data_IF_727384851805
#
_entry.id   IF_727384851805
#
_cell.length_a   1.000
_cell.length_b   1.000
_cell.length_c   1.000
_cell.angle_alpha   90.00
_cell.angle_beta   90.00
_cell.angle_gamma   90.00
#
_symmetry.space_group_name_H-M   'P 1'
#
loop_
_entity.id
_entity.type
_entity.pdbx_description
1 polymer ?
#
# COMPACT_ATOMS: atom_id res chain seq x y z
N UNK A 1 14.94 16.45 -9.30
CA UNK A 1 13.50 16.46 -9.09
C UNK A 1 12.79 15.69 -10.04
N UNK A 2 12.12 14.70 -9.35
CA UNK A 2 11.31 13.62 -10.28
C UNK A 2 10.37 14.67 -10.48
N UNK A 3 10.04 14.60 -11.93
CA UNK A 3 8.63 15.20 -12.33
C UNK A 3 7.54 14.55 -11.87
N UNK A 4 7.03 14.92 -11.01
CA UNK A 4 5.73 14.09 -10.76
C UNK A 4 4.60 14.05 -11.72
N UNK A 5 3.90 13.50 -11.92
CA UNK A 5 2.89 13.11 -12.82
C UNK A 5 1.55 13.42 -11.97
N UNK A 6 0.59 14.78 -12.41
CA UNK A 6 -0.11 15.46 -12.02
C UNK A 6 -0.87 14.57 -11.67
N UNK A 7 -1.53 15.32 -10.33
CA UNK A 7 -2.79 14.29 -9.74
C UNK A 7 -3.87 14.06 -10.61
N UNK A 8 -4.23 14.13 -11.32
CA UNK A 8 -5.52 14.39 -12.48
C UNK A 8 -5.44 13.39 -13.36
N UNK A 9 -3.91 13.18 -13.71
CA UNK A 9 -3.61 12.45 -14.70
C UNK A 9 -2.97 10.92 -14.14
N UNK A 10 -2.70 10.80 -13.02
CA UNK A 10 -2.65 10.04 -11.64
C UNK A 10 -4.36 9.17 -11.43
N UNK A 11 -4.88 10.15 -11.53
CA UNK A 11 -6.62 9.57 -10.80
C UNK A 11 -7.04 9.16 -12.33
N UNK A 12 -6.70 9.64 -13.44
CA UNK A 12 -7.42 9.17 -14.43
C UNK A 12 -7.07 7.62 -14.55
N UNK A 13 -5.47 7.79 -14.47
CA UNK A 13 -5.06 6.42 -15.12
C UNK A 13 -5.06 5.09 -13.77
N UNK A 14 -5.53 5.63 -12.74
CA UNK A 14 -5.56 4.57 -11.76
C UNK A 14 -7.47 4.33 -11.32
N UNK A 15 -8.41 4.95 -12.19
CA UNK A 15 -9.30 5.36 -12.03
C UNK A 15 -10.20 3.88 -12.11
N UNK A 16 -9.88 2.88 -13.19
CA UNK A 16 -10.30 1.15 -13.24
C UNK A 16 -9.98 0.62 -12.26
N UNK A 17 -8.88 0.73 -11.55
CA UNK A 17 -8.66 0.00 -10.44
C UNK A 17 -9.66 0.55 -9.39
N UNK A 18 -9.59 1.57 -8.88
CA UNK A 18 -10.50 2.56 -7.69
C UNK A 18 -12.11 1.32 -7.68
N UNK A 19 -12.75 0.81 -9.17
CA UNK A 19 -13.55 0.50 -9.56
C UNK A 19 -13.68 -1.41 -9.43
N UNK A 20 -12.58 -1.65 -9.73
CA UNK A 20 -12.23 -3.44 -10.25
C UNK A 20 -11.93 -3.72 -8.85
N UNK A 21 -10.79 -3.05 -7.99
CA UNK A 21 -10.37 -3.60 -6.52
C UNK A 21 -11.97 -4.04 -5.54
N UNK A 22 -12.52 -2.66 -5.59
CA UNK A 22 -13.31 -3.47 -4.37
C UNK A 22 -14.63 -4.45 -4.70
N UNK A 23 -14.91 -4.06 -6.26
CA UNK A 23 -15.87 -5.29 -6.57
C UNK A 23 -15.28 -6.90 -6.68
N UNK A 24 -14.10 -7.14 -7.24
CA UNK A 24 -13.52 -8.20 -7.02
C UNK A 24 -13.29 -8.66 -5.74
N UNK A 25 -13.09 -7.34 -4.41
CA UNK A 25 -13.18 -8.24 -3.10
C UNK A 25 -14.28 -8.19 -2.60
N UNK A 26 -15.41 -7.77 -2.66
CA UNK A 26 -16.87 -7.81 -2.66
C UNK A 26 -17.44 -9.50 -3.57
N UNK A 27 -16.88 -9.38 -4.78
CA UNK A 27 -16.88 -11.15 -5.06
C UNK A 27 -16.48 -12.00 -4.67
N UNK A 28 -15.24 -12.23 -4.21
CA UNK A 28 -14.93 -13.26 -3.20
C UNK A 28 -15.18 -13.24 -1.56
N UNK A 29 -16.30 -12.45 -1.45
CA UNK A 29 -16.51 -12.40 -0.15
C UNK A 29 -15.26 -11.92 1.07
N UNK A 30 -14.85 -11.25 0.60
CA UNK A 30 -13.51 -10.76 1.03
C UNK A 30 -13.49 -9.94 2.78
N UNK A 31 -14.52 -9.20 2.37
CA UNK A 31 -15.27 -8.26 3.66
C UNK A 31 -16.51 -9.23 4.41
N UNK A 32 -16.49 -9.09 5.79
CA UNK A 32 -17.55 -9.26 6.66
C UNK A 32 -18.93 -8.81 6.40
N UNK A 33 -20.05 -9.17 5.89
CA UNK A 33 -21.15 -8.07 5.75
C UNK A 33 -20.87 -6.92 6.59
N UNK A 34 -21.23 -5.60 6.07
CA UNK A 34 -20.89 -4.38 6.44
C UNK A 34 -20.00 -3.88 6.17
N UNK A 35 -18.88 -4.01 5.59
CA UNK A 35 -17.73 -2.89 4.91
C UNK A 35 -18.11 -2.44 4.39
N UNK A 36 -18.92 -2.18 4.00
CA UNK A 36 -19.18 -1.18 2.74
C UNK A 36 -18.82 0.49 2.82
N UNK A 37 -17.45 1.05 2.99
CA UNK A 37 -17.29 2.03 3.72
C UNK A 37 -17.59 3.44 2.90
N UNK A 38 -18.52 3.41 2.29
CA UNK A 38 -19.25 4.70 1.16
C UNK A 38 -20.63 4.83 1.47
N UNK A 39 -21.14 5.51 1.95
CA UNK A 39 -22.29 6.07 2.11
C UNK A 39 -23.06 6.40 0.38
N UNK A 40 -22.87 5.25 -0.29
CA UNK A 40 -23.20 5.45 -2.01
C UNK A 40 -24.47 4.72 -1.71
N UNK A 41 -25.23 5.95 -2.79
CA UNK A 41 -26.70 5.31 -2.57
C UNK A 41 -27.06 4.79 -3.64
N UNK A 42 -26.29 3.96 -4.81
CA UNK A 42 -26.27 2.93 -5.89
C UNK A 42 -25.16 1.63 -5.51
N UNK A 43 -25.69 0.83 -5.00
CA UNK A 43 -25.52 -0.58 -5.17
C UNK A 43 -24.30 -1.68 -5.81
N UNK A 44 -23.70 -0.92 -6.74
CA UNK A 44 -22.60 -1.67 -7.56
C UNK A 44 -21.66 -0.97 -7.84
N UNK A 45 -21.47 0.61 -7.61
CA UNK A 45 -20.41 1.31 -8.31
C UNK A 45 -19.78 2.29 -7.65
N UNK A 46 -19.14 2.37 -6.77
CA UNK A 46 -18.41 3.19 -5.54
C UNK A 46 -17.04 3.11 -5.81
N UNK A 47 -16.51 4.08 -6.49
CA UNK A 47 -15.24 3.87 -6.87
C UNK A 47 -14.59 4.05 -5.28
N UNK A 48 -13.28 4.01 -5.12
CA UNK A 48 -13.07 4.05 -3.58
C UNK A 48 -12.08 5.37 -4.17
N UNK A 49 -11.62 6.72 -3.17
CA UNK A 49 -11.24 7.53 -3.10
C UNK A 49 -9.51 7.32 -3.95
N UNK A 50 -9.00 7.79 -4.77
CA UNK A 50 -7.43 7.86 -5.28
C UNK A 50 -6.87 9.06 -4.41
N UNK A 51 -5.90 8.52 -3.78
CA UNK A 51 -4.99 9.59 -2.86
C UNK A 51 -3.84 9.51 -3.22
N UNK A 52 -2.93 10.93 -3.56
CA UNK A 52 -1.51 10.46 -3.19
C UNK A 52 -1.05 10.79 -1.94
N UNK A 53 -0.53 9.98 -1.17
CA UNK A 53 0.46 10.16 0.34
C UNK A 53 1.71 10.38 -0.38
N UNK A 54 1.95 11.82 1.24
CA UNK A 54 3.41 11.72 1.13
C UNK A 54 4.38 10.82 2.00
N UNK A 55 5.35 9.84 1.34
CA UNK A 55 6.19 8.99 2.43
C UNK A 55 7.34 9.54 2.14
N UNK A 56 8.34 8.69 3.30
CA UNK A 56 9.47 8.87 2.98
C UNK A 56 10.06 7.66 1.73
N UNK A 57 10.96 9.02 0.93
CA UNK A 57 11.64 8.97 -0.28
C UNK A 57 12.97 7.80 -0.18
N UNK A 58 13.28 7.14 -1.23
CA UNK A 58 14.28 6.06 -1.59
C UNK A 58 15.12 7.03 -1.92
N UNK A 59 16.25 7.42 -2.10
CA UNK A 59 17.46 7.76 -2.30
C UNK A 59 18.46 7.17 -3.62
N UNK A 60 18.29 6.02 -3.61
CA UNK A 60 18.92 4.92 -4.29
C UNK A 60 18.12 4.35 -5.73
N UNK A 61 18.98 3.36 -5.65
CA UNK A 61 17.89 2.81 -7.18
C UNK A 61 17.64 1.17 -6.26
N UNK A 62 17.67 0.38 -5.26
CA UNK A 62 17.45 -0.76 -5.05
C UNK A 62 16.63 -0.95 -4.00
N UNK A 63 16.23 0.13 -3.17
CA UNK A 63 15.54 -0.01 -1.74
C UNK A 63 13.93 0.18 -2.08
N UNK A 64 13.34 -0.03 -3.23
CA UNK A 64 12.10 0.23 -3.62
C UNK A 64 11.37 -0.70 -2.99
N UNK A 65 11.94 -1.81 -2.87
CA UNK A 65 11.13 -3.10 -2.82
C UNK A 65 10.92 -3.17 -1.28
N UNK A 66 12.02 -2.77 -0.47
CA UNK A 66 12.37 -2.66 1.04
C UNK A 66 11.51 -1.17 1.24
N UNK A 67 11.34 -0.28 0.55
CA UNK A 67 10.13 0.43 1.38
C UNK A 67 9.12 0.25 0.84
N UNK A 68 8.62 -0.33 0.00
CA UNK A 68 7.30 -1.36 0.04
C UNK A 68 6.84 -1.78 1.00
N UNK A 69 7.58 -3.06 1.14
CA UNK A 69 7.35 -3.63 2.48
C UNK A 69 7.47 -3.59 3.57
N UNK A 70 7.96 -2.43 3.83
CA UNK A 70 8.21 -1.36 5.55
C UNK A 70 6.73 -0.81 5.27
N UNK A 71 6.32 0.16 4.44
CA UNK A 71 5.24 0.32 4.29
C UNK A 71 3.72 -0.10 4.31
N UNK A 72 4.09 -1.40 3.98
CA UNK A 72 2.97 -2.36 4.31
C UNK A 72 2.94 -2.92 5.47
N UNK A 73 3.55 -3.09 6.04
CA UNK A 73 4.14 -3.75 7.68
C UNK A 73 3.49 -2.18 8.75
N UNK A 74 4.38 -1.11 8.44
CA UNK A 74 3.93 0.14 9.34
C UNK A 74 2.69 0.46 9.66
N UNK A 75 2.38 1.02 7.74
CA UNK A 75 0.88 0.95 8.11
C UNK A 75 -0.32 0.19 8.46
N UNK A 76 -0.41 -1.22 8.19
CA UNK A 76 -0.74 -2.11 8.95
C UNK A 76 -1.00 -2.00 10.35
N UNK A 77 0.03 -2.16 10.99
CA UNK A 77 0.48 -1.62 12.65
C UNK A 77 -0.11 -0.38 12.81
N UNK A 78 -0.53 0.58 11.94
CA UNK A 78 -0.72 2.04 12.40
C UNK A 78 0.66 3.02 13.31
N UNK A 79 1.31 2.84 12.75
CA UNK A 79 2.66 2.59 13.17
C UNK A 79 3.31 4.06 12.16
N UNK A 80 4.25 5.10 12.66
CA UNK A 80 4.44 5.95 11.69
C UNK A 80 5.52 5.75 10.74
N UNK A 81 5.54 6.15 9.37
CA UNK A 81 6.52 5.86 8.49
C UNK A 81 7.94 6.26 8.97
N UNK A 82 8.27 7.34 9.80
CA UNK A 82 9.86 8.25 10.22
C UNK A 82 10.56 7.03 10.26
N UNK A 83 10.21 5.86 10.30
CA UNK A 83 11.86 4.74 10.59
C UNK A 83 12.03 4.34 9.05
N UNK A 84 11.62 4.76 8.11
CA UNK A 84 11.76 3.94 6.24
C UNK A 84 12.39 4.98 5.86
N UNK A 85 14.14 5.07 6.62
CA UNK A 85 14.96 6.25 5.98
C UNK A 85 16.02 4.87 5.19
N UNK A 86 16.96 5.64 4.35
CA UNK A 86 18.07 4.72 3.98
C UNK A 86 19.03 4.33 5.01
N UNK A 87 18.91 4.75 5.90
CA UNK A 87 20.12 4.74 7.10
C UNK A 87 19.74 3.16 7.62
N UNK A 88 17.95 2.59 7.78
CA UNK A 88 17.82 1.70 8.25
C UNK A 88 17.69 0.66 7.34
N UNK A 89 17.41 0.78 5.93
CA UNK A 89 17.90 0.04 4.95
C UNK A 89 18.22 -1.54 4.90
N UNK A 90 19.66 -0.92 5.25
CA UNK A 90 20.82 -2.45 5.24
C UNK A 90 19.95 -3.18 6.72
N UNK A 91 19.82 -2.83 7.97
CA UNK A 91 18.52 -3.34 9.25
C UNK A 91 18.29 -4.33 8.50
N UNK A 92 17.16 -3.17 8.01
CA UNK A 92 15.74 -4.14 7.57
C UNK A 92 15.96 -5.18 6.53
N UNK A 93 16.80 -5.00 5.15
CA UNK A 93 17.36 -6.40 4.96
C UNK A 93 17.53 -7.57 5.67
N UNK A 94 18.44 -7.22 6.47
CA UNK A 94 18.80 -8.13 7.63
C UNK A 94 18.37 -8.90 8.19
N UNK A 95 17.12 -8.33 8.39
CA UNK A 95 16.19 -8.55 9.51
C UNK A 95 15.40 -9.34 8.52
N UNK A 96 14.63 -8.87 7.42
CA UNK A 96 14.15 -9.62 6.20
C UNK A 96 14.69 -10.91 6.10
N UNK A 97 15.73 -11.30 5.92
CA UNK A 97 17.00 -12.11 5.76
C UNK A 97 16.85 -13.35 6.79
N UNK A 98 16.62 -13.05 8.02
CA UNK A 98 17.11 -13.81 8.61
C UNK A 98 15.47 -13.99 9.29
N UNK A 99 14.24 -13.15 9.23
CA UNK A 99 13.00 -14.09 8.59
C UNK A 99 12.75 -15.16 7.95
N UNK A 100 12.77 -14.96 7.09
CA UNK A 100 12.85 -16.00 5.46
C UNK A 100 13.65 -17.02 6.24
N UNK A 101 14.66 -16.87 6.51
CA UNK A 101 15.52 -17.70 6.84
C UNK A 101 14.99 -18.94 7.94
N UNK A 102 14.07 -18.45 9.06
CA UNK A 102 13.78 -19.02 9.99
C UNK A 102 12.35 -19.40 9.49
N UNK A 103 11.56 -18.82 8.88
CA UNK A 103 10.16 -19.32 8.34
C UNK A 103 9.41 -18.24 9.14
N UNK A 104 9.97 -17.79 9.34
CA UNK A 104 8.98 -16.21 10.14
C UNK A 104 8.53 -15.33 9.46
N UNK A 105 8.97 -14.97 8.23
CA UNK A 105 8.58 -13.88 7.03
C UNK A 105 6.67 -14.47 6.67
N UNK A 106 6.13 -15.03 7.14
CA UNK A 106 4.61 -15.39 7.18
C UNK A 106 3.91 -14.71 7.68
N UNK A 107 3.41 -13.57 7.05
CA UNK A 107 2.20 -12.81 7.88
C UNK A 107 0.92 -13.97 8.07
N UNK A 108 1.02 -14.24 8.95
CA UNK A 108 -0.21 -15.47 9.79
C UNK A 108 -1.28 -14.72 8.86
#
# INVERSE_FOLDING_TARGET
>A
MVSLIPDEMLKEELAPLSITIPNLLNSIDFYEEGVYANDCSRDWWCPWPIERVDVPQQSNQGDCGMFVLKYIELLSAEISLATCTTQNMPFFRLKLAAEILRGDAYMP
#
